data_IF_150004102139
#
_entry.id   IF_150004102139
#
_cell.length_a   1.000
_cell.length_b   1.000
_cell.length_c   1.000
_cell.angle_alpha   90.00
_cell.angle_beta   90.00
_cell.angle_gamma   90.00
#
_symmetry.space_group_name_H-M   'P 1'
#
loop_
_entity.id
_entity.type
_entity.pdbx_description
1 polymer ?
#
# COMPACT_ATOMS: atom_id res chain seq x y z
N UNK A 1 -0.60 -0.89 25.25
CA UNK A 1 0.57 -2.76 25.35
C UNK A 1 -0.32 -2.67 23.97
N UNK A 2 0.60 -3.08 23.06
CA UNK A 2 0.34 -4.12 22.14
C UNK A 2 -0.29 -5.03 22.09
N UNK A 3 -1.39 -6.02 22.47
CA UNK A 3 -1.44 -7.77 22.12
C UNK A 3 -0.45 -8.26 21.24
N UNK A 4 0.92 -8.61 21.84
CA UNK A 4 1.28 -9.78 21.09
C UNK A 4 0.44 -10.87 20.13
N UNK A 5 0.75 -11.02 19.06
CA UNK A 5 -0.30 -11.87 18.43
C UNK A 5 0.59 -13.27 18.13
N UNK A 6 1.46 -13.63 19.11
CA UNK A 6 2.12 -14.86 19.27
C UNK A 6 1.16 -16.19 19.02
N UNK A 7 -0.21 -15.56 19.39
CA UNK A 7 -1.21 -17.28 19.24
C UNK A 7 -1.14 -17.47 17.72
N UNK A 8 -0.06 -18.29 17.51
CA UNK A 8 0.01 -18.77 15.99
C UNK A 8 1.30 -19.87 15.90
N UNK A 9 1.16 -20.47 17.52
CA UNK A 9 2.03 -21.83 17.54
C UNK A 9 1.71 -22.31 18.69
N UNK A 10 0.69 -23.37 18.45
CA UNK A 10 0.55 -24.73 18.34
C UNK A 10 -0.74 -25.46 18.06
N UNK A 11 -1.01 -25.14 16.74
CA UNK A 11 -2.13 -26.18 15.81
C UNK A 11 -1.90 -27.35 16.58
N UNK A 12 -2.71 -27.88 17.45
CA UNK A 12 -2.10 -29.28 17.91
C UNK A 12 -1.88 -30.27 16.91
N UNK A 13 -1.13 -31.00 16.92
CA UNK A 13 -0.46 -32.10 15.77
C UNK A 13 -2.03 -33.11 15.59
N UNK A 14 -3.19 -33.37 16.41
CA UNK A 14 -4.49 -33.79 15.86
C UNK A 14 -5.35 -33.09 15.46
N UNK A 15 -5.17 -31.61 15.11
CA UNK A 15 -5.89 -30.84 14.78
C UNK A 15 -5.27 -30.92 13.12
N UNK A 16 -3.38 -30.53 13.33
CA UNK A 16 -2.89 -30.82 11.97
C UNK A 16 -2.96 -32.20 11.15
N UNK A 17 -3.35 -33.19 11.85
CA UNK A 17 -3.62 -34.60 11.11
C UNK A 17 -5.17 -34.58 10.38
N UNK A 18 -6.14 -33.76 10.57
CA UNK A 18 -7.13 -33.48 9.69
C UNK A 18 -7.36 -33.05 8.64
N UNK A 19 -5.54 -32.18 8.47
CA UNK A 19 -5.76 -31.07 7.26
C UNK A 19 -4.82 -31.79 6.16
N UNK A 20 -4.25 -33.38 6.67
CA UNK A 20 -4.01 -34.12 5.43
C UNK A 20 -5.16 -35.68 5.44
N UNK A 21 -6.30 -35.28 4.58
CA UNK A 21 -7.40 -35.90 4.51
C UNK A 21 -7.01 -37.89 5.36
N UNK A 22 -7.31 -37.71 6.28
CA UNK A 22 -7.57 -39.04 6.73
C UNK A 22 -8.17 -40.17 6.01
N UNK A 23 -6.31 -41.42 6.05
CA UNK A 23 -6.70 -42.55 5.70
C UNK A 23 -8.18 -43.44 6.03
N UNK A 24 -9.33 -42.63 5.60
CA UNK A 24 -10.12 -44.08 5.71
C UNK A 24 -10.04 -45.16 4.62
N UNK A 25 -9.88 -46.38 5.28
CA UNK A 25 -9.68 -47.77 4.93
C UNK A 25 -10.67 -47.91 3.95
N UNK A 26 -10.87 -48.33 2.85
CA UNK A 26 -11.30 -49.65 2.00
C UNK A 26 -12.77 -48.86 0.94
N UNK A 27 -12.81 -47.84 0.31
CA UNK A 27 -13.38 -47.89 -1.17
C UNK A 27 -12.79 -46.89 -1.72
N UNK A 28 -13.01 -46.76 -2.74
CA UNK A 28 -12.50 -45.42 -3.69
C UNK A 28 -13.77 -44.65 -3.50
N UNK A 29 -14.05 -44.06 -2.51
CA UNK A 29 -14.68 -42.93 -2.62
C UNK A 29 -14.65 -41.79 -3.54
N UNK A 30 -14.63 -41.00 -4.37
CA UNK A 30 -14.54 -39.56 -4.70
C UNK A 30 -15.19 -38.87 -3.59
N UNK A 31 -14.20 -38.61 -2.53
CA UNK A 31 -14.54 -37.16 -2.21
C UNK A 31 -13.75 -36.03 -2.37
N UNK A 32 -14.46 -35.10 -3.24
CA UNK A 32 -13.73 -34.08 -3.68
C UNK A 32 -13.32 -33.56 -2.51
N UNK A 33 -11.80 -33.20 -3.03
CA UNK A 33 -10.89 -32.28 -2.02
C UNK A 33 -11.59 -30.51 -2.28
N UNK A 34 -11.91 -29.89 -0.94
CA UNK A 34 -12.58 -29.13 -0.52
C UNK A 34 -11.38 -27.74 -1.63
N UNK A 35 -11.80 -27.29 -2.90
CA UNK A 35 -11.26 -26.32 -3.43
C UNK A 35 -11.75 -25.00 -2.22
N UNK A 36 -10.21 -24.61 -1.91
CA UNK A 36 -10.02 -23.38 -1.82
C UNK A 36 -10.17 -22.01 -2.77
N UNK A 37 -11.23 -21.62 -2.96
CA UNK A 37 -11.18 -20.79 -3.96
C UNK A 37 -11.31 -19.84 -3.41
N UNK A 38 -9.88 -18.95 -3.41
CA UNK A 38 -9.71 -17.11 -2.97
C UNK A 38 -10.07 -16.51 -3.52
N UNK A 39 -11.59 -16.27 -3.75
CA UNK A 39 -12.10 -15.20 -4.76
C UNK A 39 -11.67 -13.59 -4.33
N UNK A 40 -11.24 -13.33 -3.39
CA UNK A 40 -10.39 -12.05 -2.73
C UNK A 40 -9.19 -12.00 -2.30
N UNK A 41 -8.43 -11.12 -2.38
CA UNK A 41 -7.30 -10.85 -1.84
C UNK A 41 -7.37 -9.74 -1.65
N UNK A 42 -7.40 -9.17 -0.36
CA UNK A 42 -7.52 -7.68 0.31
C UNK A 42 -6.04 -7.34 0.43
N UNK A 43 -5.93 -6.18 -0.44
CA UNK A 43 -4.52 -5.68 -0.07
C UNK A 43 -4.30 -4.07 -0.01
N UNK A 44 -3.38 -3.28 1.00
CA UNK A 44 -3.04 -1.98 1.13
C UNK A 44 -2.22 -1.61 0.35
N UNK A 45 -2.40 -0.58 -0.34
CA UNK A 45 -1.53 0.35 -0.86
C UNK A 45 -1.44 1.30 0.22
N UNK A 46 -0.53 2.22 0.44
CA UNK A 46 -0.45 3.72 1.00
C UNK A 46 0.35 4.27 0.30
N UNK A 47 0.48 5.62 -0.06
CA UNK A 47 0.99 5.97 -0.99
C UNK A 47 0.39 8.27 -0.45
N UNK A 48 1.69 8.01 -0.62
CA UNK A 48 2.45 9.71 0.85
C UNK A 48 2.94 10.56 -0.70
N UNK A 49 2.46 11.79 -0.78
CA UNK A 49 3.63 12.78 -1.48
C UNK A 49 3.56 14.19 -0.63
N UNK A 50 5.15 14.42 -0.67
CA UNK A 50 5.23 15.52 0.20
C UNK A 50 5.88 16.38 -0.69
N UNK A 51 5.34 17.78 -0.73
CA UNK A 51 5.77 18.30 -1.90
C UNK A 51 6.10 20.13 -0.76
N UNK A 52 7.23 20.84 -1.40
CA UNK A 52 7.46 21.91 -0.60
C UNK A 52 8.04 22.61 -2.00
N UNK A 53 8.08 23.50 -2.06
CA UNK A 53 7.97 25.11 -2.96
C UNK A 53 8.47 26.37 -2.59
N UNK A 54 9.49 26.81 -2.49
CA UNK A 54 10.23 28.03 -2.24
C UNK A 54 10.67 28.23 -3.01
N UNK A 55 9.99 29.84 -3.01
CA UNK A 55 10.05 31.00 -4.24
C UNK A 55 10.70 32.33 -3.76
N UNK A 56 11.71 32.80 -3.91
CA UNK A 56 12.07 34.17 -3.83
C UNK A 56 12.51 34.90 -5.19
N UNK A 57 11.79 35.73 -5.33
CA UNK A 57 11.57 36.79 -6.24
C UNK A 57 11.97 38.21 -5.53
N UNK A 58 13.57 39.00 -6.06
CA UNK A 58 14.15 39.70 -5.67
C UNK A 58 14.18 40.80 -6.98
N UNK A 59 13.25 41.98 -7.33
CA UNK A 59 12.85 42.68 -8.14
C UNK A 59 13.00 43.68 -7.83
N UNK A 60 13.92 44.68 -8.62
CA UNK A 60 13.83 46.26 -8.21
C UNK A 60 14.90 46.39 -6.58
N UNK A 61 15.64 45.66 -6.48
CA UNK A 61 16.66 46.20 -5.22
C UNK A 61 17.92 46.89 -5.53
N UNK A 62 17.99 47.89 -4.73
CA UNK A 62 18.94 48.83 -4.76
C UNK A 62 18.62 49.90 -6.13
N UNK A 63 17.60 50.23 -6.30
CA UNK A 63 17.71 51.33 -7.12
C UNK A 63 16.95 52.62 -7.09
N UNK A 64 17.74 53.90 -7.19
CA UNK A 64 17.79 54.90 -7.21
C UNK A 64 16.37 55.82 -7.97
N UNK A 65 16.53 55.72 -9.41
CA UNK A 65 15.66 56.09 -10.25
C UNK A 65 15.54 54.87 -11.55
N UNK A 66 14.49 54.27 -11.44
CA UNK A 66 14.17 53.43 -12.56
C UNK A 66 12.94 53.30 -13.13
N UNK A 67 12.40 52.87 -14.42
CA UNK A 67 11.17 52.93 -14.71
C UNK A 67 11.06 51.68 -15.49
N UNK A 68 10.06 50.79 -15.79
CA UNK A 68 10.07 49.28 -15.95
C UNK A 68 10.22 48.34 -15.74
N UNK A 69 10.69 48.20 -14.50
CA UNK A 69 10.79 46.84 -13.76
C UNK A 69 9.48 46.12 -13.27
N UNK A 70 9.54 44.70 -13.98
CA UNK A 70 8.32 44.00 -14.25
C UNK A 70 9.27 42.96 -13.83
N UNK A 71 8.67 41.84 -13.10
CA UNK A 71 9.02 40.62 -12.79
C UNK A 71 7.65 39.44 -12.77
N UNK A 72 7.53 38.32 -13.45
CA UNK A 72 6.62 37.39 -13.40
C UNK A 72 7.18 36.39 -13.22
N UNK A 73 6.85 35.63 -11.97
CA UNK A 73 7.01 34.75 -11.94
C UNK A 73 5.30 33.62 -11.05
N UNK A 74 5.24 32.50 -12.06
CA UNK A 74 4.31 31.33 -12.51
C UNK A 74 4.76 30.37 -12.22
N UNK A 75 4.84 29.72 -10.92
CA UNK A 75 5.35 28.64 -10.36
C UNK A 75 4.16 27.70 -10.84
N UNK A 76 4.74 26.30 -11.17
CA UNK A 76 3.69 25.41 -11.11
C UNK A 76 4.02 23.85 -10.98
N UNK A 77 3.41 23.62 -9.52
CA UNK A 77 3.71 22.45 -9.15
C UNK A 77 2.81 21.30 -9.35
N UNK A 78 3.15 20.20 -9.57
CA UNK A 78 2.14 19.00 -10.21
C UNK A 78 2.39 17.69 -9.49
N UNK A 79 1.82 17.48 -8.60
CA UNK A 79 1.87 15.85 -8.17
C UNK A 79 1.01 14.68 -8.43
N UNK A 80 1.18 13.60 -8.97
CA UNK A 80 0.39 12.46 -9.07
C UNK A 80 0.45 11.46 -8.34
N UNK A 81 -0.16 11.10 -7.15
CA UNK A 81 -0.60 9.86 -6.51
C UNK A 81 -1.44 8.79 -7.39
N UNK A 82 -0.84 7.88 -7.91
CA UNK A 82 -2.18 6.73 -8.47
C UNK A 82 -1.90 5.48 -7.65
N UNK A 83 -2.56 4.80 -7.74
CA UNK A 83 -2.84 3.76 -7.32
C UNK A 83 -3.70 2.97 -8.51
N UNK A 84 -3.20 2.19 -9.12
CA UNK A 84 -3.92 1.16 -10.16
C UNK A 84 -3.50 -0.39 -9.82
N UNK A 85 -4.48 -0.96 -9.73
CA UNK A 85 -5.41 -2.26 -9.58
C UNK A 85 -5.41 -3.18 -10.75
N UNK A 86 -4.79 -3.96 -11.10
CA UNK A 86 -5.61 -5.17 -12.07
C UNK A 86 -6.29 -6.60 -11.67
#
# INVERSE_FOLDING_TARGET
MIADLSVAQELDRREMSAVHGGNLGLLPVFVPAPKVNMTSTSFTAEQVIGQTNDIVNNTGNDVALVTGICSTVNPKQTANNAINYY
#
